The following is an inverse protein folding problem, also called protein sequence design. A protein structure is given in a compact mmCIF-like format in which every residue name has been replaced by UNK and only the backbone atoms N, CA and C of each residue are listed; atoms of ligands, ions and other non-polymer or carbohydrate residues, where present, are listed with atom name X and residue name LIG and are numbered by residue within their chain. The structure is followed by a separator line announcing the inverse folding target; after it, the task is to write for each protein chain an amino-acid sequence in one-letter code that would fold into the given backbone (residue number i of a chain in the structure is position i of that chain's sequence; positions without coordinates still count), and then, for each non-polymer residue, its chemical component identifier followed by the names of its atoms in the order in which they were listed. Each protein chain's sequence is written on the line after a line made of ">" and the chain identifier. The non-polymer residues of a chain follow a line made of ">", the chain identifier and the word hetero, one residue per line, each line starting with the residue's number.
data_IF_755507173807
#
_entry.id   IF_755507173807
#
_cell.length_a   1.000
_cell.length_b   1.000
_cell.length_c   1.000
_cell.angle_alpha   90.00
_cell.angle_beta   90.00
_cell.angle_gamma   90.00
#
_symmetry.space_group_name_H-M   'P 1'
#
loop_
_entity.id
_entity.type
_entity.pdbx_description
1 polymer ?
#
# COMPACT_ATOMS: atom_id res chain seq x y z
N UNK A 1 4.70 -18.20 -0.13
CA UNK A 1 4.11 -17.89 1.14
C UNK A 1 3.73 -19.35 1.45
N UNK A 2 3.55 -20.00 2.96
CA UNK A 2 3.72 -21.18 3.50
C UNK A 2 1.61 -21.30 2.86
N UNK A 3 1.46 -22.66 2.59
CA UNK A 3 0.38 -22.56 2.31
C UNK A 3 -0.46 -23.22 3.54
N UNK A 4 0.04 -24.05 4.16
CA UNK A 4 -0.46 -24.90 4.79
C UNK A 4 -1.55 -24.20 6.12
N UNK A 5 -1.14 -23.14 6.70
CA UNK A 5 -1.54 -22.35 7.96
C UNK A 5 -3.14 -21.63 7.60
N UNK A 6 -3.36 -21.72 6.37
CA UNK A 6 -4.41 -20.99 5.92
C UNK A 6 -5.59 -22.25 5.37
N UNK A 7 -4.86 -23.40 4.70
CA UNK A 7 -5.85 -24.44 5.17
C UNK A 7 -6.21 -24.88 6.49
N UNK A 8 -5.55 -25.04 7.07
CA UNK A 8 -6.39 -25.23 9.12
C UNK A 8 -7.08 -24.57 9.35
N UNK A 9 -6.61 -22.78 9.40
CA UNK A 9 -7.84 -22.21 9.50
C UNK A 9 -9.14 -22.30 8.61
N UNK A 10 -9.39 -22.32 7.46
CA UNK A 10 -10.36 -23.03 6.95
C UNK A 10 -10.75 -23.85 6.96
N UNK A 11 -10.52 -24.94 7.24
CA UNK A 11 -10.66 -26.29 8.23
C UNK A 11 -11.40 -26.17 9.47
N UNK A 12 -10.38 -25.65 10.31
CA UNK A 12 -11.13 -25.51 11.15
C UNK A 12 -12.46 -24.54 12.13
N UNK A 13 -13.30 -23.20 10.71
CA UNK A 13 -13.70 -22.75 11.05
C UNK A 13 -14.88 -22.88 9.95
N UNK A 14 -14.68 -23.45 9.21
CA UNK A 14 -15.64 -24.25 7.98
C UNK A 14 -15.66 -23.39 7.01
N UNK A 15 -14.65 -22.57 6.80
CA UNK A 15 -14.83 -21.12 5.63
C UNK A 15 -15.15 -21.62 4.30
N UNK A 16 -15.05 -22.63 3.76
CA UNK A 16 -15.39 -23.53 2.41
C UNK A 16 -16.86 -23.43 2.44
N UNK A 17 -17.60 -23.26 3.58
CA UNK A 17 -18.50 -23.26 3.59
C UNK A 17 -19.43 -22.30 3.55
N UNK A 18 -19.01 -20.81 3.69
CA UNK A 18 -19.18 -19.52 3.35
C UNK A 18 -19.52 -19.04 2.41
N UNK A 19 -20.75 -18.40 2.13
CA UNK A 19 -20.94 -17.57 0.68
C UNK A 19 -20.18 -16.06 0.93
N UNK A 20 -19.01 -16.49 0.03
CA UNK A 20 -18.41 -15.00 -0.38
C UNK A 20 -19.01 -14.08 -1.34
N UNK A 21 -20.23 -14.71 -2.01
CA UNK A 21 -20.79 -13.75 -2.68
C UNK A 21 -21.58 -12.74 -2.30
N UNK A 22 -22.39 -12.83 -0.62
CA UNK A 22 -23.37 -12.76 0.00
C UNK A 22 -22.42 -11.62 0.30
N UNK A 23 -21.62 -11.69 1.76
CA UNK A 23 -20.82 -10.86 3.03
C UNK A 23 -19.23 -11.43 2.83
N UNK A 24 -18.66 -10.57 3.40
CA UNK A 24 -17.33 -11.27 3.90
C UNK A 24 -17.02 -11.82 5.16
N UNK A 25 -16.11 -12.71 5.04
CA UNK A 25 -15.92 -13.56 6.44
C UNK A 25 -15.30 -13.31 7.39
N UNK A 26 -15.88 -12.77 8.20
CA UNK A 26 -14.49 -12.30 9.54
C UNK A 26 -14.18 -13.03 10.76
N UNK A 27 -12.52 -12.87 10.58
CA UNK A 27 -12.31 -13.57 11.26
C UNK A 27 -10.98 -12.70 12.28
N UNK A 28 -10.62 -13.37 13.66
CA UNK A 28 -10.06 -12.24 14.26
C UNK A 28 -8.43 -13.03 14.23
N UNK A 29 -7.58 -11.86 14.60
CA UNK A 29 -5.81 -12.55 14.99
C UNK A 29 -6.49 -13.88 16.17
N UNK A 30 -7.00 -14.29 17.33
CA UNK A 30 -6.84 -15.01 18.28
C UNK A 30 -7.48 -16.29 17.32
N UNK A 31 -8.58 -16.24 16.73
CA UNK A 31 -8.73 -17.14 15.84
C UNK A 31 -7.90 -18.04 14.91
N UNK A 32 -7.31 -17.39 14.51
CA UNK A 32 -6.09 -17.41 13.28
C UNK A 32 -4.57 -18.27 14.11
N UNK A 33 -4.50 -17.64 15.25
CA UNK A 33 -3.42 -18.22 16.56
C UNK A 33 -3.97 -19.95 16.81
N UNK A 34 -4.93 -19.58 17.17
CA UNK A 34 -6.00 -20.63 17.48
C UNK A 34 -5.54 -21.90 16.78
N UNK A 35 -6.19 -21.75 15.24
CA UNK A 35 -5.85 -22.55 14.53
C UNK A 35 -4.93 -23.12 14.02
N UNK A 36 -3.89 -22.24 14.05
CA UNK A 36 -2.52 -22.37 13.50
C UNK A 36 -1.62 -22.96 15.08
N UNK A 37 -2.17 -23.16 15.77
CA UNK A 37 -1.34 -23.30 16.89
C UNK A 37 -0.40 -24.48 17.32
N UNK A 38 -0.61 -25.23 16.28
CA UNK A 38 -0.26 -27.00 16.49
C UNK A 38 1.02 -26.75 15.57
N UNK A 39 1.21 -25.79 14.67
CA UNK A 39 2.28 -25.10 13.86
C UNK A 39 3.66 -24.73 15.00
N UNK A 40 5.11 -25.20 14.23
CA UNK A 40 6.25 -24.95 15.33
C UNK A 40 6.86 -24.12 14.71
N UNK A 41 6.79 -23.23 13.43
CA UNK A 41 7.75 -22.31 12.79
C UNK A 41 6.66 -21.31 12.87
N UNK A 42 7.73 -19.62 13.20
CA UNK A 42 6.75 -18.63 13.02
C UNK A 42 5.99 -17.97 12.26
N UNK A 43 6.47 -18.84 10.79
CA UNK A 43 6.29 -18.08 9.67
C UNK A 43 4.63 -19.04 9.10
N UNK A 44 4.50 -19.83 10.06
CA UNK A 44 3.06 -20.57 9.76
C UNK A 44 2.44 -20.08 11.17
N UNK A 45 2.84 -19.53 12.07
CA UNK A 45 1.46 -18.80 13.28
C UNK A 45 1.29 -18.03 13.63
N UNK A 46 2.49 -17.13 12.99
CA UNK A 46 2.39 -15.54 13.43
C UNK A 46 1.60 -14.78 12.83
N UNK A 47 0.68 -14.36 13.07
CA UNK A 47 -0.90 -13.25 12.50
C UNK A 47 -0.23 -12.54 11.44
N UNK A 48 0.95 -11.89 12.24
CA UNK A 48 1.71 -10.60 10.99
C UNK A 48 1.80 -11.27 9.80
N UNK A 49 2.73 -12.64 9.97
CA UNK A 49 3.10 -12.65 8.65
C UNK A 49 2.45 -13.91 7.91
N UNK A 50 1.03 -14.25 8.66
CA UNK A 50 0.03 -15.39 7.69
C UNK A 50 -0.63 -14.00 6.82
N UNK A 51 -0.91 -13.01 7.84
CA UNK A 51 -1.80 -11.84 6.76
C UNK A 51 -0.78 -10.75 6.10
N UNK A 52 0.40 -11.15 5.81
CA UNK A 52 0.90 -10.05 5.40
C UNK A 52 0.96 -10.46 3.93
N UNK A 53 0.06 -10.25 3.19
CA UNK A 53 -0.32 -10.18 1.77
C UNK A 53 0.36 -9.05 0.39
N UNK A 54 0.85 -9.01 0.72
CA UNK A 54 1.61 -7.40 -0.43
C UNK A 54 1.21 -7.24 -1.48
N UNK A 55 1.35 -8.59 -2.28
CA UNK A 55 1.18 -8.62 -3.68
C UNK A 55 0.25 -10.13 -4.08
N UNK A 56 0.11 -10.31 -4.95
CA UNK A 56 -0.83 -11.42 -5.17
C UNK A 56 -0.24 -12.79 -5.50
N UNK A 57 0.91 -12.93 -5.61
CA UNK A 57 1.88 -14.06 -5.29
C UNK A 57 2.28 -14.55 -3.83
N UNK A 58 2.07 -13.61 -2.75
CA UNK A 58 1.57 -13.78 -1.67
C UNK A 58 0.44 -14.29 -1.19
N UNK A 59 -0.90 -14.38 -1.40
CA UNK A 59 -1.78 -15.12 -1.09
C UNK A 59 -1.50 -16.98 -0.89
N UNK A 60 -2.29 -17.33 -0.26
CA UNK A 60 -2.64 -18.99 -0.05
C UNK A 60 -3.12 -19.48 -1.21
N UNK A 61 -2.74 -20.71 -1.60
CA UNK A 61 -3.90 -21.27 -2.60
C UNK A 61 -5.12 -21.63 -2.57
N UNK A 62 -5.42 -21.30 -1.13
CA UNK A 62 -6.98 -21.52 -1.10
C UNK A 62 -8.07 -19.75 -1.54
N UNK A 63 -6.79 -19.19 -0.76
CA UNK A 63 -7.52 -17.87 -1.58
C UNK A 63 -7.36 -17.43 -2.96
N UNK A 64 -6.08 -17.88 -3.59
CA UNK A 64 -6.26 -17.81 -5.23
C UNK A 64 -7.70 -18.62 -6.18
N UNK A 65 -7.51 -20.20 -5.68
CA UNK A 65 -8.14 -20.65 -5.72
C UNK A 65 -10.06 -20.07 -5.65
N UNK A 66 -9.81 -19.11 -4.48
CA UNK A 66 -11.52 -18.68 -4.42
C UNK A 66 -11.42 -17.44 -4.93
N UNK A 67 -11.05 -16.98 -5.34
CA UNK A 67 -10.57 -15.32 -5.93
C UNK A 67 -11.06 -14.34 -4.51
N UNK A 68 -10.14 -14.79 -3.39
CA UNK A 68 -9.69 -14.30 -2.33
C UNK A 68 -8.67 -13.00 -2.03
N UNK A 69 -9.16 -12.20 -0.91
CA UNK A 69 -8.05 -11.78 -0.25
C UNK A 69 -8.45 -11.40 1.07
N UNK A 70 -7.66 -10.93 1.82
CA UNK A 70 -7.80 -10.63 3.44
C UNK A 70 -7.22 -8.84 3.65
N UNK A 71 -8.34 -8.52 4.28
CA UNK A 71 -8.44 -6.84 4.92
C UNK A 71 -8.33 -6.55 6.31
N UNK A 72 -7.51 -6.03 7.44
CA UNK A 72 -7.87 -5.25 8.42
C UNK A 72 -8.90 -4.97 8.26
N UNK A 73 -9.89 -4.99 9.35
CA UNK A 73 -10.92 -4.23 9.51
C UNK A 73 -11.15 -3.43 10.77
N UNK A 74 -10.32 -3.85 11.80
CA UNK A 74 -9.81 -3.47 13.07
C UNK A 74 -8.97 -4.02 13.62
N UNK A 75 -7.81 -3.44 14.00
CA UNK A 75 -7.04 -4.36 15.11
C UNK A 75 -6.91 -5.45 15.78
N UNK A 76 -6.44 -6.60 15.46
CA UNK A 76 -6.56 -8.00 15.39
C UNK A 76 -8.23 -8.37 14.95
N UNK A 77 -8.82 -7.76 13.48
CA UNK A 77 -9.84 -8.31 13.07
C UNK A 77 -9.53 -8.12 11.59
N UNK A 78 -9.96 -9.24 10.81
CA UNK A 78 -10.03 -9.12 9.21
C UNK A 78 -11.49 -9.50 8.79
N UNK A 79 -10.97 -9.28 7.83
CA UNK A 79 -12.11 -9.54 6.47
C UNK A 79 -11.86 -10.39 5.65
N UNK A 80 -11.67 -11.27 5.20
CA UNK A 80 -11.50 -12.34 3.78
C UNK A 80 -12.77 -11.53 2.82
N UNK A 81 -12.18 -11.61 1.76
CA UNK A 81 -13.28 -10.71 1.12
C UNK A 81 -12.87 -11.59 -0.25
N UNK A 82 -13.94 -11.83 -1.06
CA UNK A 82 -14.22 -12.14 -2.60
C UNK A 82 -14.03 -10.97 -3.85
N UNK A 83 -13.19 -11.23 -4.46
CA UNK A 83 -12.77 -10.17 -5.58
C UNK A 83 -11.59 -10.03 -5.78
N UNK A 84 -11.25 -9.01 -6.80
CA UNK A 84 -9.75 -8.18 -6.85
C UNK A 84 -9.34 -7.53 -5.50
N UNK A 85 -8.17 -7.73 -5.06
CA UNK A 85 -7.65 -6.78 -4.19
C UNK A 85 -6.25 -6.09 -4.22
N UNK A 86 -6.18 -6.23 -5.67
CA UNK A 86 -4.67 -5.52 -6.00
C UNK A 86 -4.84 -5.12 -7.45
N UNK A 87 -3.48 -4.06 -7.36
CA UNK A 87 -3.65 -3.03 -8.27
C UNK A 87 -2.26 -3.40 -9.14
N UNK A 88 -2.06 -3.26 -10.31
CA UNK A 88 -1.03 -3.42 -11.19
C UNK A 88 0.00 -2.00 -10.64
N UNK A 89 1.37 -2.40 -11.02
CA UNK A 89 2.77 -1.39 -11.10
C UNK A 89 3.11 -1.54 -12.20
N UNK A 90 2.41 -0.73 -13.24
CA UNK A 90 2.94 -1.37 -14.80
C UNK A 90 4.57 -1.07 -14.84
N UNK A 91 5.17 -1.36 -15.86
CA UNK A 91 6.36 -1.09 -16.31
C UNK A 91 6.18 0.46 -17.57
N UNK A 92 7.00 1.90 -16.46
CA UNK A 92 7.47 2.50 -17.23
C UNK A 92 7.63 2.38 -18.19
N UNK A 93 7.63 2.44 -19.64
CA UNK A 93 8.23 2.05 -21.01
C UNK A 93 8.83 3.31 -21.67
N UNK A 94 8.68 4.53 -21.29
CA UNK A 94 8.82 6.21 -21.41
C UNK A 94 10.71 6.14 -20.97
N UNK A 95 11.71 6.76 -22.17
CA UNK A 95 13.11 6.46 -21.71
C UNK A 95 13.01 7.57 -20.29
N UNK A 96 13.68 7.06 -19.58
CA UNK A 96 14.17 7.87 -18.68
C UNK A 96 14.25 9.31 -18.62
N UNK A 97 13.71 10.28 -17.84
CA UNK A 97 13.96 12.15 -18.21
C UNK A 97 15.07 12.33 -17.41
N UNK A 98 15.96 13.18 -17.71
CA UNK A 98 17.15 13.39 -17.43
C UNK A 98 16.74 14.41 -16.21
N UNK A 99 16.70 14.63 -15.04
CA UNK A 99 16.28 15.77 -13.87
C UNK A 99 17.67 16.02 -12.97
N UNK A 100 18.09 17.30 -13.36
CA UNK A 100 18.95 17.94 -13.27
C UNK A 100 18.51 18.90 -11.41
N UNK A 101 19.12 18.37 -10.74
CA UNK A 101 19.01 18.67 -8.79
C UNK A 101 18.73 20.30 -8.72
N UNK A 102 17.81 20.63 -7.81
CA UNK A 102 17.66 21.81 -7.43
C UNK A 102 18.69 22.43 -6.42
N UNK A 103 19.20 21.43 -5.65
CA UNK A 103 19.70 21.53 -4.71
C UNK A 103 21.37 21.95 -5.05
N UNK A 104 22.08 22.74 -4.12
CA UNK A 104 23.37 24.01 -4.40
C UNK A 104 24.35 23.37 -3.75
N UNK A 105 24.08 21.80 -3.15
CA UNK A 105 25.45 21.18 -2.60
C UNK A 105 25.01 20.14 -3.01
N UNK A 106 26.47 18.85 -2.94
CA UNK A 106 25.57 17.58 -2.70
C UNK A 106 25.67 17.14 -1.31
N UNK A 107 24.46 16.22 -0.89
CA UNK A 107 24.26 15.78 0.59
C UNK A 107 24.87 14.66 0.52
N UNK A 108 26.25 14.60 1.03
CA UNK A 108 27.27 13.10 1.22
C UNK A 108 26.22 12.19 2.18
N UNK A 109 25.40 12.45 2.79
CA UNK A 109 24.58 11.63 3.61
C UNK A 109 24.04 10.73 3.33
N UNK A 110 23.59 11.50 2.04
CA UNK A 110 22.48 10.96 1.21
C UNK A 110 22.62 9.47 0.25
N UNK A 111 24.09 9.19 0.28
CA UNK A 111 24.59 8.33 0.04
C UNK A 111 25.05 7.37 0.88
N UNK A 112 24.83 7.27 1.91
CA UNK A 112 25.20 6.44 2.63
C UNK A 112 24.26 5.29 3.44
N UNK A 113 24.15 4.50 2.21
CA UNK A 113 23.00 3.46 2.73
C UNK A 113 22.13 3.35 1.06
N UNK A 114 21.16 2.34 1.57
CA UNK A 114 20.65 2.06 0.56
C UNK A 114 18.85 2.04 1.06
N UNK A 115 18.29 2.62 1.48
CA UNK A 115 16.58 2.26 2.29
C UNK A 115 15.83 3.31 1.65
N UNK A 116 14.72 2.48 1.16
CA UNK A 116 13.43 3.14 0.61
C UNK A 116 13.35 4.88 1.23
N UNK A 117 13.56 4.95 2.27
CA UNK A 117 13.18 6.39 3.03
C UNK A 117 14.15 7.09 2.50
N UNK A 118 15.78 6.32 2.49
CA UNK A 118 16.59 7.51 2.18
C UNK A 118 16.70 7.99 0.66
N UNK A 119 16.65 6.74 -0.18
CA UNK A 119 16.00 7.48 -1.55
C UNK A 119 15.02 8.58 -1.84
N UNK A 120 13.92 8.15 -1.34
CA UNK A 120 12.85 9.27 -0.99
C UNK A 120 13.09 10.36 -0.48
N UNK A 121 14.00 10.67 0.34
CA UNK A 121 14.23 11.86 1.26
C UNK A 121 15.13 12.51 0.36
N UNK A 122 16.05 11.82 -0.57
CA UNK A 122 16.98 12.59 -1.45
C UNK A 122 15.79 12.95 -2.72
N UNK A 123 15.17 11.82 -2.98
CA UNK A 123 14.20 12.54 -4.06
C UNK A 123 13.60 13.82 -4.20
N UNK A 124 13.15 14.14 -2.47
CA UNK A 124 11.96 15.05 -2.42
C UNK A 124 13.09 16.48 -2.62
N UNK A 125 14.25 15.82 -1.63
CA UNK A 125 15.33 16.98 -1.25
C UNK A 125 16.25 17.86 -3.10
N UNK A 126 16.04 17.30 -3.57
CA UNK A 126 16.58 17.69 -5.22
C UNK A 126 15.17 17.95 -5.60
N UNK A 127 14.03 18.11 -5.10
CA UNK A 127 12.94 18.64 -5.40
C UNK A 127 12.16 17.66 -6.99
N UNK A 128 12.48 16.26 -7.39
CA UNK A 128 11.99 16.05 -8.20
C UNK A 128 10.89 15.34 -7.51
N UNK A 129 10.40 15.06 -6.64
CA UNK A 129 8.51 14.79 -5.81
C UNK A 129 7.81 16.03 -6.23
N UNK A 130 8.33 16.99 -5.88
CA UNK A 130 7.90 19.01 -6.35
C UNK A 130 7.92 18.82 -7.91
N UNK A 131 8.72 18.78 -8.62
CA UNK A 131 8.65 19.18 -9.75
C UNK A 131 7.60 17.48 -10.97
N UNK A 132 7.94 16.46 -10.26
CA UNK A 132 6.94 15.58 -11.03
C UNK A 132 5.56 16.09 -10.54
N UNK A 133 5.23 16.26 -9.21
CA UNK A 133 3.68 16.79 -9.08
C UNK A 133 3.17 18.27 -9.30
N UNK A 134 3.98 18.97 -9.81
CA UNK A 134 3.88 20.41 -10.28
C UNK A 134 3.46 21.51 -9.38
N UNK A 135 3.94 21.17 -7.67
CA UNK A 135 3.81 21.52 -6.70
C UNK A 135 5.20 21.78 -5.52
N UNK A 136 5.52 23.13 -5.94
CA UNK A 136 6.96 23.67 -5.22
C UNK A 136 6.46 23.82 -3.86
N UNK A 137 5.25 24.23 -3.43
CA UNK A 137 4.41 24.37 -2.00
C UNK A 137 4.71 23.64 -1.22
N UNK A 138 5.21 22.18 -1.42
CA UNK A 138 5.55 21.08 -1.03
C UNK A 138 6.22 20.60 0.28
N UNK A 139 5.56 20.04 1.24
CA UNK A 139 6.31 20.45 2.97
C UNK A 139 6.18 19.11 3.36
N UNK A 140 7.48 18.24 4.10
CA UNK A 140 6.46 17.16 4.64
C UNK A 140 5.98 17.39 6.20
N UNK A 141 4.63 16.72 5.99
CA UNK A 141 4.04 16.64 7.05
C UNK A 141 3.55 15.41 7.91
N UNK A 142 3.65 14.01 7.27
CA UNK A 142 2.86 12.47 7.49
C UNK A 142 4.38 11.89 7.29
N UNK A 143 4.43 11.27 8.60
CA UNK A 143 4.87 10.09 8.55
C UNK A 143 4.47 8.80 9.60
N UNK A 144 5.11 7.77 9.22
CA UNK A 144 4.98 6.47 10.42
C UNK A 144 3.49 6.07 10.36
N UNK A 145 3.23 5.32 11.60
CA UNK A 145 1.90 4.98 11.87
C UNK A 145 0.98 5.50 11.88
N UNK A 146 -0.36 5.55 11.79
CA UNK A 146 -1.76 6.05 12.50
C UNK A 146 -2.75 5.04 12.16
N UNK A 147 -3.51 5.94 13.13
CA UNK A 147 -5.19 5.28 13.10
C UNK A 147 -5.96 5.43 12.19
N UNK A 148 -7.21 4.54 11.34
CA UNK A 148 -7.99 4.72 10.74
C UNK A 148 -8.94 5.52 11.41
N UNK A 149 -9.61 6.73 11.19
CA UNK A 149 -11.30 7.14 11.26
C UNK A 149 -11.73 5.81 10.99
N UNK A 150 -12.96 5.97 11.45
CA UNK A 150 -13.91 5.04 10.81
C UNK A 150 -14.92 5.48 9.77
N UNK A 151 -14.77 4.20 8.77
CA UNK A 151 -15.04 4.73 7.41
C UNK A 151 -15.74 2.73 6.70
N UNK A 152 -16.62 3.26 5.72
CA UNK A 152 -17.21 2.07 4.90
C UNK A 152 -16.83 2.87 3.59
N UNK A 153 -16.63 1.58 2.84
CA UNK A 153 -16.38 1.37 1.15
C UNK A 153 -17.09 0.12 0.40
N UNK A 154 -17.15 -0.07 -0.79
CA UNK A 154 -17.24 -1.04 -1.38
C UNK A 154 -16.27 -2.10 -1.65
N UNK A 155 -16.94 -3.54 -2.50
CA UNK A 155 -15.48 -4.07 -3.18
C UNK A 155 -16.50 -5.01 -3.73
N UNK A 156 -16.48 -4.70 -5.63
CA UNK A 156 -17.71 -4.79 -5.92
C UNK A 156 -19.01 -4.98 -5.29
N UNK A 157 -20.06 -5.86 -4.57
CA UNK A 157 -21.24 -5.68 -4.17
C UNK A 157 -21.25 -5.69 -2.40
N UNK A 158 -20.13 -6.48 -2.04
CA UNK A 158 -19.69 -6.19 -0.40
C UNK A 158 -19.37 -4.88 0.23
N UNK A 159 -20.02 -4.81 1.10
CA UNK A 159 -19.49 -3.54 1.65
C UNK A 159 -18.80 -3.60 2.93
N UNK A 160 -17.86 -2.98 3.24
CA UNK A 160 -16.63 -2.94 4.04
C UNK A 160 -16.62 -1.91 5.47
N UNK A 161 -16.73 -2.58 6.43
CA UNK A 161 -16.52 -1.16 7.20
C UNK A 161 -15.04 -1.65 8.13
N UNK A 162 -14.29 -0.54 8.02
CA UNK A 162 -13.31 0.00 8.52
C UNK A 162 -13.07 1.01 10.01
N UNK A 163 -12.45 0.29 11.28
CA UNK A 163 -12.07 1.17 12.17
C UNK A 163 -10.90 1.20 12.95
N UNK A 164 -9.97 1.60 13.45
CA UNK A 164 -8.73 1.73 13.73
C UNK A 164 -7.85 0.57 13.97
N UNK A 165 -7.65 0.94 12.40
CA UNK A 165 -6.57 -0.23 12.07
C UNK A 165 -5.75 0.60 11.50
N UNK A 166 -4.22 0.68 12.03
CA UNK A 166 -3.45 0.82 11.96
C UNK A 166 -2.64 0.53 10.38
N UNK A 167 -2.64 2.21 9.44
CA UNK A 167 -1.77 2.64 8.46
C UNK A 167 -0.46 3.13 8.93
N UNK A 168 0.61 2.71 7.66
CA UNK A 168 1.87 3.36 7.72
C UNK A 168 1.94 4.24 6.69
N UNK A 169 2.51 5.14 6.37
CA UNK A 169 2.65 6.30 5.43
C UNK A 169 4.34 6.44 5.39
N UNK A 170 5.39 6.30 4.36
CA UNK A 170 6.56 6.58 4.27
C UNK A 170 6.98 7.95 4.12
N UNK A 171 6.06 8.63 3.60
CA UNK A 171 6.21 10.56 3.60
C UNK A 171 4.64 10.72 2.77
N UNK A 172 4.40 11.58 3.34
CA UNK A 172 3.43 12.51 3.18
C UNK A 172 3.58 13.78 3.33
N UNK A 173 3.53 14.80 1.90
CA UNK A 173 4.09 15.72 2.00
C UNK A 173 2.88 16.88 1.52
N UNK A 174 2.75 18.26 2.72
CA UNK A 174 1.14 19.01 2.87
C UNK A 174 1.84 19.96 1.85
N UNK A 175 1.09 20.95 0.75
CA UNK A 175 1.47 21.77 -0.14
C UNK A 175 0.02 22.83 -0.04
N UNK A 176 -0.30 24.08 -0.28
CA UNK A 176 -1.16 24.79 -0.16
C UNK A 176 -2.32 24.22 -0.61
N UNK A 177 -2.72 23.82 -1.67
CA UNK A 177 -3.94 22.93 -2.03
C UNK A 177 -4.11 21.43 -2.67
N UNK A 178 -3.05 20.59 -1.56
CA UNK A 178 -2.78 18.87 -1.86
C UNK A 178 -2.54 18.41 -0.63
N UNK A 179 -2.85 17.10 -0.24
CA UNK A 179 -1.65 16.55 0.35
C UNK A 179 -1.30 15.28 -1.00
N UNK A 180 -0.57 14.89 -0.22
CA UNK A 180 0.27 13.58 -1.23
C UNK A 180 1.09 12.63 -0.48
N UNK A 181 0.77 11.22 -0.11
CA UNK A 181 1.01 10.22 0.61
C UNK A 181 1.69 9.25 -0.21
N UNK A 182 2.90 9.03 -0.13
CA UNK A 182 3.87 7.99 -0.76
C UNK A 182 4.12 6.77 0.13
N UNK A 183 3.77 5.52 -0.74
CA UNK A 183 4.34 4.20 -0.55
C UNK A 183 5.42 4.29 -1.25
N UNK A 184 6.69 3.60 -0.84
CA UNK A 184 8.19 3.64 -1.31
C UNK A 184 8.52 1.96 -1.30
N UNK A 185 9.01 1.81 -2.42
CA UNK A 185 9.26 0.02 -2.26
C UNK A 185 10.65 0.22 -2.59
N UNK A 186 11.87 -0.97 -2.70
CA UNK A 186 13.02 -0.77 -3.08
C UNK A 186 13.22 -1.56 -4.06
N UNK A 187 12.08 -2.61 -4.57
CA UNK A 187 11.93 -3.81 -5.57
C UNK A 187 11.23 -3.57 -6.94
N UNK A 188 11.27 -4.23 -7.52
CA UNK A 188 10.82 -4.44 -9.17
C UNK A 188 8.96 -5.00 -8.73
N UNK A 189 8.21 -3.78 -7.99
CA UNK A 189 6.97 -4.61 -7.85
C UNK A 189 6.14 -4.58 -8.67
N UNK A 190 5.42 -5.50 -9.39
CA UNK A 190 4.99 -5.87 -10.38
C UNK A 190 3.32 -5.63 -9.97
N UNK A 191 2.88 -5.57 -8.79
CA UNK A 191 1.19 -5.54 -8.30
C UNK A 191 1.57 -5.03 -6.68
N UNK A 192 0.49 -4.61 -6.08
CA UNK A 192 0.54 -4.15 -4.97
C UNK A 192 -0.73 -4.37 -4.31
N UNK A 193 -1.06 -4.68 -2.80
CA UNK A 193 -2.37 -4.73 -2.37
C UNK A 193 -2.76 -3.09 -2.15
N UNK A 194 -3.83 -2.62 -2.80
CA UNK A 194 -4.62 -1.48 -3.58
C UNK A 194 -5.15 -0.61 -1.71
N UNK A 195 -5.23 -1.41 -0.32
CA UNK A 195 -4.79 -1.08 1.08
C UNK A 195 -4.02 -0.21 1.40
N UNK A 196 -2.84 -0.67 1.14
CA UNK A 196 -1.36 -0.01 1.15
C UNK A 196 -1.81 1.98 0.97
N UNK A 197 -2.75 2.17 -0.10
CA UNK A 197 -2.81 3.54 -0.99
C UNK A 197 -4.16 3.05 -0.24
N UNK A 198 -4.72 2.66 -0.31
CA UNK A 198 -6.70 3.51 -0.17
C UNK A 198 -6.75 3.76 1.29
N UNK A 199 -6.23 2.86 2.64
CA UNK A 199 -6.65 3.21 3.15
C UNK A 199 -5.41 4.43 3.79
N UNK A 200 -4.69 4.62 3.70
CA UNK A 200 -4.21 6.17 3.90
C UNK A 200 -4.79 7.49 3.19
N UNK A 201 -5.13 6.67 2.09
CA UNK A 201 -6.14 7.96 1.20
C UNK A 201 -7.32 8.23 2.31
N UNK A 202 -8.02 7.31 2.24
CA UNK A 202 -9.53 7.75 3.36
C UNK A 202 -9.24 8.41 4.48
N UNK A 203 -8.23 7.58 5.33
CA UNK A 203 -7.56 8.46 6.66
C UNK A 203 -7.55 9.89 6.12
N UNK A 204 -6.48 10.71 5.38
CA UNK A 204 -6.05 11.70 5.09
C UNK A 204 -7.35 12.62 4.71
N UNK A 205 -7.99 11.84 3.51
CA UNK A 205 -9.05 12.93 3.40
C UNK A 205 -10.17 13.25 4.31
N UNK A 206 -9.94 12.44 5.74
CA UNK A 206 -11.04 12.48 6.49
C UNK A 206 -10.49 13.92 7.29
N UNK A 207 -9.10 14.60 7.17
CA UNK A 207 -8.46 14.98 8.70
C UNK A 207 -8.51 16.56 7.19
N UNK A 208 -8.61 16.69 5.78
CA UNK A 208 -8.21 17.90 5.41
C UNK A 208 -9.20 17.76 3.97
N UNK A 209 -9.41 19.29 3.41
CA UNK A 209 -10.52 19.60 2.11
C UNK A 209 -9.34 19.73 1.11
N UNK A 210 -8.01 19.78 1.27
CA UNK A 210 -7.07 19.81 0.67
C UNK A 210 -7.42 18.47 -0.16
N UNK A 211 -6.98 18.29 -1.76
CA UNK A 211 -6.92 16.90 -2.94
C UNK A 211 -6.09 16.12 -1.77
N UNK A 212 -6.15 15.01 -1.81
CA UNK A 212 -5.18 13.35 -1.35
C UNK A 212 -4.91 13.18 -2.73
N UNK A 213 -3.79 13.09 -2.80
CA UNK A 213 -3.00 12.15 -4.12
C UNK A 213 -2.20 11.27 -3.80
N UNK A 214 -1.90 10.12 -4.60
CA UNK A 214 -1.04 8.86 -3.91
C UNK A 214 -0.26 8.57 -4.64
N UNK A 215 1.16 8.41 -4.29
CA UNK A 215 2.18 8.16 -5.30
C UNK A 215 2.80 6.97 -4.92
N UNK A 216 2.89 6.09 -5.89
CA UNK A 216 3.90 4.73 -5.08
C UNK A 216 5.30 5.22 -6.05
N UNK A 217 6.85 5.06 -5.14
CA UNK A 217 8.02 5.31 -5.53
C UNK A 217 8.52 4.50 -5.56
N UNK A 218 9.21 4.05 -6.46
CA UNK A 218 10.73 2.89 -6.18
C UNK A 218 12.00 3.73 -6.60
N UNK A 219 12.61 3.33 -6.58
CA UNK A 219 14.28 3.32 -7.05
C UNK A 219 14.75 2.17 -7.38
N UNK A 220 14.99 2.19 -8.78
CA UNK A 220 16.10 1.33 -9.04
C UNK A 220 17.86 1.49 -9.81
N UNK A 221 18.45 0.76 -8.98
CA UNK A 221 20.10 1.49 -9.86
C UNK A 221 19.57 3.04 -9.79
N UNK A 222 19.33 3.44 -10.59
CA UNK A 222 19.90 5.57 -11.00
C UNK A 222 19.11 6.10 -11.18
N UNK A 223 17.96 5.10 -11.12
CA UNK A 223 16.08 5.56 -12.14
C UNK A 223 15.43 5.43 -11.04
N UNK A 224 14.62 6.22 -10.47
CA UNK A 224 13.15 7.09 -9.89
C UNK A 224 12.29 6.95 -10.33
N UNK A 225 11.45 6.11 -10.15
CA UNK A 225 9.99 5.81 -10.50
C UNK A 225 8.68 5.98 -10.07
N UNK A 226 8.05 7.09 -10.60
CA UNK A 226 6.95 7.38 -9.54
C UNK A 226 5.73 6.91 -10.45
N UNK A 227 4.58 6.64 -10.13
CA UNK A 227 3.13 6.13 -10.40
C UNK A 227 2.13 7.27 -9.42
N UNK A 228 1.43 8.09 -10.25
CA UNK A 228 0.67 8.74 -9.47
C UNK A 228 -0.92 7.68 -9.36
N UNK A 229 -1.56 7.31 -8.80
CA UNK A 229 -2.95 7.19 -8.46
C UNK A 229 -4.07 7.67 -7.99
N UNK A 230 -5.07 7.73 -8.46
CA UNK A 230 -6.65 8.11 -7.68
C UNK A 230 -7.57 7.29 -7.37
N UNK A 231 -8.65 7.76 -7.05
CA UNK A 231 -9.70 6.68 -6.84
C UNK A 231 -11.04 7.66 -7.46
N UNK A 232 -11.52 6.84 -8.57
CA UNK A 232 -12.34 8.02 -9.44
C UNK A 232 -14.07 8.14 -8.55
N UNK A 233 -13.98 7.07 -7.20
CA UNK A 233 -14.78 7.18 -6.28
C UNK A 233 -14.16 6.71 -5.04
N UNK A 234 -14.03 7.46 -4.46
CA UNK A 234 -13.46 7.64 -2.66
C UNK A 234 -14.06 6.37 -1.99
N UNK A 235 -15.41 5.56 -1.92
CA UNK A 235 -16.02 4.81 -1.73
C UNK A 235 -16.42 3.26 -2.02
N UNK A 236 -15.43 3.37 -3.29
CA UNK A 236 -15.08 2.23 -4.50
C UNK A 236 -13.75 1.73 -4.01
N UNK A 237 -13.82 0.67 -3.52
CA UNK A 237 -11.67 -0.03 -3.59
C UNK A 237 -11.34 -0.27 -4.53
N UNK A 238 -12.03 -0.85 -5.62
CA UNK A 238 -11.95 -0.92 -7.03
C UNK A 238 -11.77 0.31 -8.03
N UNK A 239 -11.94 1.19 -7.64
CA UNK A 239 -11.77 2.40 -8.47
C UNK A 239 -10.89 3.24 -8.55
N UNK A 240 -9.43 2.39 -8.36
CA UNK A 240 -8.26 2.97 -8.36
C UNK A 240 -7.63 2.83 -9.92
N UNK A 241 -7.07 3.86 -9.97
CA UNK A 241 -6.63 4.29 -11.52
C UNK A 241 -4.85 5.22 -11.45
N UNK A 242 -4.72 4.45 -12.44
CA UNK A 242 -3.01 5.23 -12.51
C UNK A 242 -3.21 6.35 -13.53
N UNK A 243 -3.01 7.59 -13.09
CA UNK A 243 -3.05 8.75 -13.81
C UNK A 243 -1.67 9.54 -14.34
N UNK A 244 -0.68 9.07 -13.86
CA UNK A 244 0.48 9.55 -14.52
C UNK A 244 1.30 8.69 -14.15
N UNK A 245 2.48 8.18 -14.93
CA UNK A 245 4.13 7.66 -14.60
C UNK A 245 5.25 8.16 -15.11
N UNK A 246 5.85 8.10 -14.11
CA UNK A 246 7.40 8.49 -14.89
C UNK A 246 8.77 8.19 -14.40
N UNK A 247 10.03 8.06 -15.20
CA UNK A 247 11.15 7.80 -14.62
C UNK A 247 12.28 8.36 -14.84
N UNK A 248 12.60 9.02 -14.01
CA UNK A 248 13.69 9.92 -13.82
C UNK A 248 15.05 9.38 -13.64
N UNK A 249 16.31 10.23 -13.73
CA UNK A 249 17.95 10.17 -13.95
C UNK A 249 18.09 11.46 -13.38
N UNK A 250 18.35 11.26 -11.75
CA UNK A 250 18.95 12.80 -11.04
C UNK A 250 20.06 12.83 -11.25
N UNK A 251 20.55 13.86 -11.96
CA UNK A 251 21.98 14.72 -12.32
C UNK A 251 22.27 15.34 -11.49
N UNK A 252 23.28 15.95 -10.98
CA UNK A 252 23.89 17.12 -10.23
C UNK A 252 23.88 18.02 -10.96
N UNK A 253 24.37 19.33 -10.60
CA UNK A 253 24.56 20.61 -11.15
C UNK A 253 25.65 20.55 -11.32
#
# INVERSE_FOLDING_TARGET
>A
MNHNPWEAIFNAYQIQKHKFDKEPFIITAEQIKEATKHFTKTNEREVRILCKQDCRADRPNIFIENNLFLLPVRNGKYAIVKGEGYVDIPQISSVAKIYTSKLDFKPDTSFIGNSEMQHLDFAYAASMVRTFLEDDSLILTIRGRKFTPKFSFTIGKQTITVESVQTEVDAGYEGKNQVVLIEAKNGQTTNTIIRQLFYPFRQWQHYTQKKVKLLFFEKRDNYYSLWQFEFKDRNDYNSIELINSQCFEIVEK
#
